data_IF_259185259208
#
_entry.id   IF_259185259208
#
_cell.length_a   1.000
_cell.length_b   1.000
_cell.length_c   1.000
_cell.angle_alpha   90.00
_cell.angle_beta   90.00
_cell.angle_gamma   90.00
#
_symmetry.space_group_name_H-M   'P 1'
#
loop_
_entity.id
_entity.type
_entity.pdbx_description
1 polymer ?
#
# COMPACT_ATOMS: atom_id res chain seq x y z
N UNK A 1 35.49 52.55 14.43
CA UNK A 1 34.19 52.38 14.04
C UNK A 1 33.62 51.39 12.96
N UNK A 2 32.69 51.00 13.23
CA UNK A 2 32.42 49.57 12.49
C UNK A 2 32.36 49.80 10.73
N UNK A 3 33.40 48.86 9.91
CA UNK A 3 32.94 48.24 9.14
C UNK A 3 31.66 47.40 8.81
N UNK A 4 30.77 48.27 8.12
CA UNK A 4 29.85 47.09 7.70
C UNK A 4 29.98 45.88 6.73
N UNK A 5 30.46 45.09 6.99
CA UNK A 5 30.40 43.70 5.94
C UNK A 5 28.96 43.80 5.43
N UNK A 6 28.15 44.35 4.10
CA UNK A 6 27.38 43.92 3.46
C UNK A 6 27.96 42.55 2.83
N UNK A 7 26.91 41.48 3.77
CA UNK A 7 27.35 39.90 3.78
C UNK A 7 26.59 39.84 2.03
N UNK A 8 27.69 38.92 0.69
CA UNK A 8 27.22 38.33 -0.53
C UNK A 8 25.85 37.78 -0.36
N UNK A 9 25.70 37.19 1.19
CA UNK A 9 24.29 36.59 1.56
C UNK A 9 22.88 37.88 1.15
N UNK A 10 22.79 38.89 0.63
CA UNK A 10 21.95 39.79 1.13
C UNK A 10 21.42 40.13 -0.65
N UNK A 11 22.56 40.18 -1.21
CA UNK A 11 22.69 40.30 -2.99
C UNK A 11 22.35 39.12 -3.22
N UNK A 12 22.48 37.39 -2.66
CA UNK A 12 22.00 36.27 -3.36
C UNK A 12 20.41 36.44 -2.84
N UNK A 13 20.24 36.78 -1.65
CA UNK A 13 18.39 37.07 -1.62
C UNK A 13 17.63 38.39 -2.44
N UNK A 14 18.38 39.07 -2.93
CA UNK A 14 17.62 40.38 -3.45
C UNK A 14 17.27 39.30 -5.44
N UNK A 15 18.84 38.35 -5.77
CA UNK A 15 18.48 38.23 -7.19
C UNK A 15 17.18 36.88 -6.78
N UNK A 16 16.80 36.42 -5.66
CA UNK A 16 15.83 35.18 -6.25
C UNK A 16 14.42 35.92 -6.03
N UNK A 17 14.53 37.46 -5.78
CA UNK A 17 13.22 37.91 -5.25
C UNK A 17 12.62 39.06 -6.53
N UNK A 18 14.03 38.62 -7.65
CA UNK A 18 13.60 39.31 -9.03
C UNK A 18 12.02 38.28 -9.72
N UNK A 19 10.92 39.11 -9.55
CA UNK A 19 9.77 38.70 -10.39
C UNK A 19 9.81 37.79 -11.32
N UNK A 20 9.65 36.05 -10.88
CA UNK A 20 9.67 35.51 -12.12
C UNK A 20 7.82 35.74 -12.31
N UNK A 21 8.24 36.77 -13.43
CA UNK A 21 7.00 36.43 -14.19
C UNK A 21 6.68 34.59 -14.51
N UNK A 22 5.57 34.52 -13.75
CA UNK A 22 5.10 33.17 -14.47
C UNK A 22 4.32 33.85 -15.86
N UNK A 23 4.93 33.34 -16.88
CA UNK A 23 4.30 33.27 -18.36
C UNK A 23 3.09 32.71 -17.60
N UNK A 24 1.83 33.37 -17.96
CA UNK A 24 0.71 32.53 -17.49
C UNK A 24 0.68 31.46 -18.93
N UNK A 25 0.59 30.27 -18.78
CA UNK A 25 0.82 29.21 -19.63
C UNK A 25 -0.31 29.96 -20.96
N UNK A 26 0.49 30.50 -22.54
CA UNK A 26 -0.75 30.67 -23.09
C UNK A 26 -1.75 30.01 -23.20
N UNK A 27 -2.80 30.62 -23.55
CA UNK A 27 -4.56 30.02 -23.24
C UNK A 27 -4.47 29.35 -24.25
N UNK A 28 -3.83 28.26 -24.89
CA UNK A 28 -4.11 27.59 -26.40
C UNK A 28 -5.37 27.26 -25.98
N UNK A 29 -6.11 28.21 -27.12
CA UNK A 29 -7.03 28.19 -27.24
C UNK A 29 -7.39 26.65 -28.74
N UNK A 30 -6.31 26.39 -29.04
CA UNK A 30 -6.57 24.95 -29.75
C UNK A 30 -5.48 23.86 -28.50
N UNK A 31 -6.17 23.52 -27.49
CA UNK A 31 -6.47 22.91 -26.70
C UNK A 31 -7.48 21.69 -27.51
N UNK A 32 -7.59 21.86 -28.82
CA UNK A 32 -8.06 20.34 -29.15
C UNK A 32 -8.52 19.71 -28.32
N UNK A 33 -9.88 18.94 -27.77
CA UNK A 33 -10.02 18.11 -26.57
C UNK A 33 -9.68 16.96 -26.74
N UNK A 34 -8.02 16.86 -26.10
CA UNK A 34 -7.67 15.24 -26.41
C UNK A 34 -8.54 14.76 -25.52
N UNK A 35 -9.55 14.02 -26.03
CA UNK A 35 -10.23 13.01 -25.72
C UNK A 35 -8.85 11.35 -25.79
N UNK A 36 -8.17 11.01 -24.37
CA UNK A 36 -6.96 10.43 -24.13
C UNK A 36 -7.69 9.45 -23.70
N UNK A 37 -8.08 8.11 -24.45
CA UNK A 37 -8.66 6.67 -23.90
C UNK A 37 -7.52 6.21 -24.46
N UNK A 38 -7.38 4.92 -23.03
CA UNK A 38 -5.76 4.28 -23.41
C UNK A 38 -6.24 3.08 -22.57
N UNK A 39 -5.99 1.94 -22.92
CA UNK A 39 -6.03 0.67 -22.08
C UNK A 39 -4.94 -0.12 -22.30
N UNK A 40 -4.09 -0.54 -21.34
CA UNK A 40 -3.15 -1.00 -20.96
C UNK A 40 -3.20 -2.85 -20.61
N UNK A 41 -2.93 -3.50 -20.79
CA UNK A 41 -3.05 -5.05 -20.39
C UNK A 41 -1.53 -5.21 -19.89
N UNK A 42 -1.29 -5.54 -18.57
CA UNK A 42 0.43 -5.31 -18.04
C UNK A 42 0.05 -7.40 -17.25
N UNK A 43 1.36 -8.21 -18.41
CA UNK A 43 1.09 -9.31 -17.38
C UNK A 43 2.83 -9.88 -17.36
N UNK A 44 2.85 -10.45 -16.11
CA UNK A 44 4.38 -10.64 -16.18
C UNK A 44 4.43 -11.01 -14.35
N UNK A 45 5.60 -11.73 -14.33
CA UNK A 45 6.11 -11.88 -13.29
C UNK A 45 6.75 -11.18 -12.36
N UNK A 46 6.30 -11.11 -10.75
CA UNK A 46 6.34 -10.15 -9.75
C UNK A 46 6.96 -10.42 -8.77
N UNK A 47 8.68 -10.21 -8.23
CA UNK A 47 8.66 -10.51 -7.44
C UNK A 47 8.39 -9.53 -5.87
N UNK A 48 8.24 -9.95 -4.93
CA UNK A 48 8.02 -8.98 -3.60
C UNK A 48 8.36 -9.38 -2.11
N UNK A 49 8.94 -8.47 -1.76
CA UNK A 49 9.19 -8.84 -0.12
C UNK A 49 9.08 -7.58 0.88
N UNK A 50 8.24 -7.99 1.48
CA UNK A 50 7.33 -7.42 2.63
C UNK A 50 7.98 -8.06 4.04
N UNK A 51 7.68 -6.58 4.52
CA UNK A 51 7.71 -7.20 6.16
C UNK A 51 6.91 -6.94 6.87
N UNK A 52 5.85 -7.34 7.86
CA UNK A 52 4.89 -7.55 8.23
C UNK A 52 4.89 -7.52 9.51
N UNK A 53 4.45 -6.72 10.56
CA UNK A 53 3.96 -6.91 11.98
C UNK A 53 2.58 -6.84 12.16
N UNK A 54 2.24 -7.42 12.85
CA UNK A 54 0.81 -7.67 13.64
C UNK A 54 0.62 -7.96 15.24
N UNK A 55 -0.03 -7.18 15.87
CA UNK A 55 -0.35 -7.33 17.54
C UNK A 55 -1.71 -6.96 17.19
N UNK A 56 -2.05 -8.12 18.45
CA UNK A 56 -3.27 -8.21 18.74
C UNK A 56 -2.91 -8.35 20.20
N UNK A 57 -3.70 -7.43 21.23
CA UNK A 57 -3.34 -7.17 22.44
C UNK A 57 -5.03 -6.96 23.26
N UNK A 58 -5.17 -7.90 23.72
CA UNK A 58 -6.81 -7.78 24.98
C UNK A 58 -6.26 -7.91 26.34
N UNK A 59 -7.46 -7.74 26.91
CA UNK A 59 -7.25 -7.91 28.51
C UNK A 59 -6.94 -9.30 29.09
N UNK A 60 -6.98 -10.22 28.66
CA UNK A 60 -6.53 -11.58 28.42
C UNK A 60 -5.65 -12.48 27.42
N UNK A 61 -5.17 -11.89 26.33
CA UNK A 61 -4.47 -12.21 25.82
C UNK A 61 -3.58 -11.51 24.69
N UNK A 62 -2.46 -11.66 24.29
CA UNK A 62 -1.38 -10.89 23.36
C UNK A 62 -1.08 -12.02 22.82
N UNK A 63 -1.31 -11.68 21.37
CA UNK A 63 -0.95 -12.53 20.01
C UNK A 63 0.13 -11.25 19.24
N UNK A 64 1.34 -11.53 19.03
CA UNK A 64 2.20 -10.96 18.63
C UNK A 64 2.67 -12.00 17.06
N UNK A 65 2.53 -10.99 15.99
CA UNK A 65 3.11 -11.97 14.56
C UNK A 65 3.94 -11.23 14.39
N UNK A 66 5.76 -11.38 13.53
CA UNK A 66 6.19 -10.60 12.97
C UNK A 66 6.55 -11.89 11.48
N UNK A 67 6.40 -11.34 10.57
CA UNK A 67 6.63 -12.09 9.15
C UNK A 67 7.51 -11.29 8.35
N UNK A 68 8.20 -11.75 8.11
CA UNK A 68 9.16 -11.47 6.33
C UNK A 68 8.66 -12.46 5.78
N UNK A 69 8.13 -11.59 4.82
CA UNK A 69 7.65 -12.10 3.03
C UNK A 69 8.26 -12.24 2.15
N UNK A 70 8.88 -13.42 1.13
CA UNK A 70 9.39 -13.19 0.15
C UNK A 70 8.13 -14.16 -1.17
N UNK A 71 7.65 -13.49 -2.03
CA UNK A 71 6.54 -13.99 -2.73
C UNK A 71 7.01 -13.78 -4.87
N UNK A 72 6.48 -15.02 -5.30
CA UNK A 72 6.57 -14.54 -6.43
C UNK A 72 5.51 -15.12 -7.17
N UNK A 73 5.08 -13.47 -8.13
CA UNK A 73 3.57 -13.42 -8.36
C UNK A 73 3.62 -13.54 -10.14
N UNK A 74 2.65 -14.38 -10.42
CA UNK A 74 2.00 -13.97 -11.69
C UNK A 74 1.20 -13.20 -11.78
N UNK A 75 1.27 -12.11 -12.20
CA UNK A 75 0.43 -10.71 -12.52
C UNK A 75 -0.49 -10.42 -13.52
N UNK A 76 -1.75 -10.69 -13.79
CA UNK A 76 -2.62 -10.35 -14.83
C UNK A 76 -3.64 -8.54 -14.44
N UNK A 77 -3.02 -7.45 -14.94
CA UNK A 77 -3.27 -6.20 -14.45
C UNK A 77 -3.82 -5.34 -15.67
N UNK A 78 -5.11 -5.14 -15.50
CA UNK A 78 -5.81 -4.44 -16.60
C UNK A 78 -6.17 -2.91 -16.16
N UNK A 79 -5.76 -1.84 -16.99
CA UNK A 79 -6.05 -0.44 -16.39
C UNK A 79 -6.88 -0.09 -17.65
N UNK A 80 -7.52 1.05 -17.25
CA UNK A 80 -8.10 1.76 -18.74
C UNK A 80 -8.46 3.26 -17.95
N UNK A 81 -7.84 4.51 -18.89
CA UNK A 81 -7.98 5.98 -18.61
C UNK A 81 -8.76 6.16 -19.63
N UNK A 82 -9.71 7.17 -19.10
CA UNK A 82 -10.88 7.97 -19.79
C UNK A 82 -10.56 9.21 -19.48
N UNK A 83 -9.98 10.37 -20.17
CA UNK A 83 -9.84 11.33 -20.10
C UNK A 83 -10.58 12.40 -21.32
N UNK A 84 -11.74 12.89 -20.55
CA UNK A 84 -12.50 13.71 -21.01
C UNK A 84 -12.24 14.66 -20.82
N UNK A 85 -12.68 16.43 -21.22
CA UNK A 85 -12.87 17.82 -20.90
C UNK A 85 -12.94 17.73 -19.59
N UNK A 86 -14.50 17.37 -18.97
CA UNK A 86 -15.08 17.69 -17.88
C UNK A 86 -15.11 16.13 -16.69
N UNK A 87 -14.38 15.41 -17.08
CA UNK A 87 -14.05 14.19 -16.43
C UNK A 87 -13.03 13.43 -16.48
N UNK A 88 -12.03 13.13 -15.62
CA UNK A 88 -11.41 11.74 -15.67
C UNK A 88 -11.38 10.77 -14.94
N UNK A 89 -11.46 9.44 -15.34
CA UNK A 89 -11.74 8.42 -14.76
C UNK A 89 -10.67 7.48 -15.14
N UNK A 90 -10.58 6.75 -14.14
CA UNK A 90 -9.29 5.65 -13.73
C UNK A 90 -10.23 4.11 -13.84
N UNK A 91 -10.00 3.38 -14.31
CA UNK A 91 -10.27 1.94 -13.53
C UNK A 91 -9.20 0.59 -13.70
N UNK A 92 -9.46 0.19 -12.64
CA UNK A 92 -8.14 -0.81 -12.57
C UNK A 92 -8.81 -1.98 -12.32
N UNK A 93 -8.28 -3.41 -12.74
CA UNK A 93 -8.25 -4.70 -11.57
C UNK A 93 -6.98 -5.38 -12.06
N UNK A 94 -6.79 -6.61 -11.15
CA UNK A 94 -5.99 -7.71 -11.41
C UNK A 94 -5.95 -8.30 -10.27
N UNK A 95 -4.97 -9.34 -10.99
CA UNK A 95 -5.20 -10.81 -10.04
C UNK A 95 -3.40 -11.31 -9.83
N UNK A 96 -3.48 -11.76 -9.19
CA UNK A 96 -2.27 -12.34 -8.98
C UNK A 96 -2.05 -13.36 -8.02
N UNK A 97 -1.08 -14.43 -8.65
CA UNK A 97 -1.14 -15.86 -8.22
C UNK A 97 -0.15 -16.19 -8.06
N UNK A 98 0.62 -16.92 -7.48
CA UNK A 98 1.38 -17.68 -7.13
C UNK A 98 2.41 -17.97 -5.31
N UNK A 99 3.74 -18.27 -6.03
CA UNK A 99 4.35 -19.13 -4.25
C UNK A 99 4.44 -18.12 -3.57
N UNK A 100 4.34 -18.12 -2.03
CA UNK A 100 4.97 -17.40 -1.45
C UNK A 100 5.83 -18.30 -0.26
N UNK A 101 6.23 -17.79 0.51
CA UNK A 101 7.11 -17.72 1.78
C UNK A 101 7.43 -16.93 2.88
N UNK A 102 7.57 -17.35 3.77
CA UNK A 102 7.39 -16.34 4.88
C UNK A 102 7.96 -16.55 6.25
N UNK A 103 9.11 -15.97 6.78
CA UNK A 103 9.47 -16.41 8.22
C UNK A 103 9.43 -15.58 9.53
N UNK A 104 9.54 -15.69 10.47
CA UNK A 104 9.52 -14.69 11.84
C UNK A 104 9.23 -15.31 12.81
N UNK A 105 8.68 -14.09 14.19
CA UNK A 105 8.48 -14.69 14.93
C UNK A 105 6.68 -14.96 15.35
N UNK A 106 6.60 -15.80 16.52
CA UNK A 106 4.93 -15.95 16.89
C UNK A 106 5.20 -16.18 18.24
N UNK A 107 4.64 -14.74 19.19
CA UNK A 107 4.46 -14.72 20.36
C UNK A 107 2.93 -15.34 20.85
N UNK A 108 1.97 -16.04 20.97
CA UNK A 108 0.57 -16.08 21.58
C UNK A 108 0.90 -16.42 23.31
N UNK A 109 0.33 -15.37 23.87
CA UNK A 109 0.46 -14.84 25.48
C UNK A 109 -1.50 -15.33 26.11
N UNK A 110 -1.53 -16.04 26.70
CA UNK A 110 -2.80 -16.13 27.35
C UNK A 110 -2.98 -16.22 29.05
N UNK A 111 -3.66 -16.11 29.54
CA UNK A 111 -4.08 -16.17 30.54
C UNK A 111 -3.28 -17.54 31.79
N UNK A 112 -3.21 -18.74 30.49
CA UNK A 112 -2.93 -20.29 31.69
C UNK A 112 -1.60 -20.16 30.36
N UNK A 113 -0.94 -19.74 29.17
CA UNK A 113 -0.03 -20.31 29.06
C UNK A 113 1.04 -19.15 27.87
N UNK A 114 2.41 -19.29 27.72
CA UNK A 114 2.63 -18.19 26.95
C UNK A 114 3.80 -19.52 25.50
N UNK A 115 3.20 -19.26 24.44
CA UNK A 115 3.73 -19.81 23.20
C UNK A 115 5.01 -18.90 22.92
N UNK A 116 6.27 -18.87 22.97
CA UNK A 116 7.06 -18.15 22.32
C UNK A 116 8.03 -18.73 21.26
N UNK A 117 7.77 -18.95 20.07
CA UNK A 117 8.33 -19.91 18.57
C UNK A 117 8.45 -18.72 17.53
N UNK A 118 9.40 -19.25 16.64
CA UNK A 118 9.76 -19.00 14.99
C UNK A 118 9.26 -19.87 14.36
N UNK A 119 8.77 -18.90 13.23
CA UNK A 119 7.65 -20.34 12.73
C UNK A 119 8.14 -19.73 11.09
N UNK A 120 8.15 -20.59 10.30
CA UNK A 120 7.91 -20.96 8.61
C UNK A 120 6.90 -21.36 7.90
N UNK A 121 6.70 -20.21 7.03
CA UNK A 121 5.22 -20.61 5.95
C UNK A 121 5.75 -20.57 4.78
N UNK A 122 5.40 -21.96 4.04
CA UNK A 122 5.25 -21.75 2.51
C UNK A 122 3.86 -21.94 1.67
N UNK A 123 3.43 -21.46 0.88
CA UNK A 123 2.65 -21.89 0.62
C UNK A 123 1.70 -20.74 -1.14
N UNK A 124 1.08 -21.16 -1.35
CA UNK A 124 0.33 -20.59 -2.54
C UNK A 124 -0.38 -18.99 -2.05
N UNK A 125 0.08 -17.61 -2.73
CA UNK A 125 -0.91 -16.47 -2.58
C UNK A 125 -1.96 -16.06 -3.78
N UNK A 126 -3.21 -16.33 -3.32
CA UNK A 126 -4.01 -15.87 -4.75
C UNK A 126 -4.35 -14.32 -4.08
N UNK A 127 -4.41 -13.17 -5.06
CA UNK A 127 -4.68 -11.47 -4.92
C UNK A 127 -5.41 -11.15 -5.91
N UNK A 128 -6.54 -10.14 -5.27
CA UNK A 128 -7.64 -9.58 -6.67
C UNK A 128 -7.09 -8.34 -6.03
N UNK A 129 -7.49 -6.95 -6.92
CA UNK A 129 -7.29 -5.65 -6.82
C UNK A 129 -8.07 -5.73 -7.65
N UNK A 130 -9.04 -4.43 -7.36
CA UNK A 130 -10.23 -3.15 -8.07
C UNK A 130 -9.74 -2.16 -7.62
N UNK A 131 -9.62 -1.43 -8.49
CA UNK A 131 -9.53 0.66 -8.10
C UNK A 131 -10.65 0.99 -9.47
N UNK A 132 -11.07 2.18 -8.93
CA UNK A 132 -12.25 2.92 -9.19
C UNK A 132 -11.69 4.08 -9.20
N UNK A 133 -11.28 5.64 -10.11
CA UNK A 133 -11.21 6.60 -9.33
C UNK A 133 -11.65 7.45 -10.63
N UNK A 134 -12.78 8.67 -10.13
CA UNK A 134 -13.17 9.52 -10.86
C UNK A 134 -13.32 11.05 -10.56
N UNK A 135 -12.59 11.83 -11.32
CA UNK A 135 -12.65 13.24 -10.94
C UNK A 135 -13.61 13.84 -11.96
N UNK A 136 -14.52 14.45 -11.18
CA UNK A 136 -15.32 15.38 -12.13
C UNK A 136 -15.48 16.63 -12.39
N UNK A 137 -15.40 17.54 -13.23
CA UNK A 137 -15.25 18.78 -12.92
C UNK A 137 -16.66 19.67 -13.27
N UNK A 138 -17.06 20.95 -12.52
CA UNK A 138 -18.51 21.34 -12.71
C UNK A 138 -17.94 22.65 -13.32
N UNK A 139 -16.70 23.16 -13.27
CA UNK A 139 -16.15 24.38 -14.29
C UNK A 139 -14.73 23.98 -14.03
N UNK A 140 -14.24 24.98 -14.64
CA UNK A 140 -12.53 25.28 -14.80
C UNK A 140 -11.54 25.44 -13.36
N UNK A 141 -12.46 25.30 -12.50
CA UNK A 141 -11.89 25.38 -11.44
C UNK A 141 -11.65 24.67 -9.91
N UNK A 142 -13.19 24.04 -10.14
CA UNK A 142 -14.11 23.06 -9.14
C UNK A 142 -13.76 21.69 -9.75
N UNK A 143 -13.47 20.75 -9.29
CA UNK A 143 -13.62 19.08 -8.96
C UNK A 143 -14.04 18.35 -8.19
N UNK A 144 -14.84 17.48 -7.71
CA UNK A 144 -15.28 16.52 -7.22
C UNK A 144 -14.47 15.79 -7.43
N UNK A 145 -13.63 14.66 -6.41
CA UNK A 145 -13.32 13.17 -6.63
C UNK A 145 -13.64 12.06 -5.81
N UNK A 146 -14.01 10.87 -6.41
CA UNK A 146 -14.13 9.93 -6.07
C UNK A 146 -13.33 8.91 -6.36
N UNK A 147 -12.72 8.28 -4.95
CA UNK A 147 -11.62 7.28 -5.18
C UNK A 147 -12.16 5.72 -4.24
N UNK A 148 -12.18 4.86 -5.10
CA UNK A 148 -12.74 3.47 -4.66
C UNK A 148 -11.83 2.21 -4.55
N UNK A 149 -11.37 2.03 -3.85
CA UNK A 149 -10.29 0.30 -3.48
C UNK A 149 -10.74 -0.82 -3.25
N UNK A 150 -10.98 -1.80 -3.83
CA UNK A 150 -11.15 -3.20 -3.07
C UNK A 150 -10.17 -4.04 -3.58
N UNK A 151 -9.55 -4.55 -2.34
CA UNK A 151 -8.32 -5.79 -2.40
C UNK A 151 -8.71 -7.17 -1.78
N UNK A 152 -8.24 -8.22 -2.02
CA UNK A 152 -8.69 -9.53 -1.61
C UNK A 152 -7.53 -10.21 -1.85
N UNK A 153 -6.88 -11.21 -0.58
CA UNK A 153 -5.79 -12.40 -0.76
C UNK A 153 -5.91 -13.17 -0.27
N UNK A 154 -5.90 -14.47 -0.40
CA UNK A 154 -6.28 -15.74 0.30
C UNK A 154 -4.88 -16.42 0.13
N UNK A 155 -4.49 -17.34 0.79
CA UNK A 155 -3.39 -17.77 0.95
C UNK A 155 -3.63 -19.60 1.77
N UNK A 156 -3.04 -20.23 1.12
CA UNK A 156 -2.73 -21.70 1.48
C UNK A 156 -2.01 -21.92 1.67
N UNK A 157 -1.29 -22.45 2.95
CA UNK A 157 -0.14 -22.94 3.37
C UNK A 157 0.10 -23.39 4.60
N UNK A 158 1.75 -23.85 4.30
CA UNK A 158 1.65 -25.05 5.53
C UNK A 158 2.71 -23.92 6.72
N UNK A 159 2.32 -23.88 7.80
CA UNK A 159 3.11 -23.60 8.69
C UNK A 159 4.06 -24.17 9.77
N UNK A 160 4.74 -24.34 10.01
CA UNK A 160 5.47 -25.32 10.79
C UNK A 160 6.33 -23.74 12.14
N UNK A 161 5.65 -24.06 13.47
CA UNK A 161 6.17 -23.25 14.24
C UNK A 161 7.30 -24.16 15.60
N UNK A 162 8.15 -23.56 15.66
CA UNK A 162 9.58 -24.11 16.69
C UNK A 162 9.48 -22.81 17.79
N UNK A 163 9.35 -23.41 18.96
CA UNK A 163 9.68 -22.74 19.76
C UNK A 163 9.46 -23.60 21.45
N UNK A 164 9.21 -22.79 22.56
CA UNK A 164 8.74 -22.92 23.93
C UNK A 164 7.70 -22.59 24.48
N UNK A 165 6.91 -23.39 25.11
CA UNK A 165 5.74 -23.09 26.00
C UNK A 165 5.97 -23.08 27.06
N UNK A 166 5.26 -21.85 28.25
CA UNK A 166 5.01 -21.83 29.20
C UNK A 166 3.59 -22.26 29.79
N UNK A 167 3.60 -23.01 30.54
CA UNK A 167 2.34 -23.73 31.08
C UNK A 167 2.21 -22.43 32.85
N UNK A 168 1.12 -22.39 32.84
CA UNK A 168 0.53 -21.49 34.33
C UNK A 168 1.02 -22.29 35.74
N UNK A 169 1.52 -23.22 35.33
CA UNK A 169 2.89 -23.93 36.67
C UNK A 169 3.97 -23.49 36.34
N UNK A 170 4.31 -22.58 35.39
CA UNK A 170 5.48 -21.99 35.08
C UNK A 170 6.73 -23.19 34.28
N UNK A 171 6.06 -24.29 34.12
CA UNK A 171 6.96 -25.25 33.26
C UNK A 171 7.03 -24.82 32.29
N UNK A 172 8.04 -25.21 31.26
CA UNK A 172 8.91 -24.83 30.05
C UNK A 172 8.90 -26.47 29.84
N UNK A 173 8.45 -26.32 28.18
CA UNK A 173 7.94 -27.50 27.12
C UNK A 173 8.39 -26.94 25.93
N UNK A 174 9.08 -27.90 25.06
CA UNK A 174 9.45 -27.38 23.49
C UNK A 174 7.70 -27.55 22.73
N UNK A 175 7.52 -26.50 22.17
CA UNK A 175 6.58 -26.50 21.17
C UNK A 175 7.18 -26.73 19.60
N UNK A 176 6.78 -27.76 19.45
CA UNK A 176 6.70 -27.66 17.77
C UNK A 176 5.24 -28.49 17.35
N UNK A 177 4.90 -27.27 16.01
CA UNK A 177 3.65 -27.93 15.40
C UNK A 177 3.55 -27.36 13.82
N UNK A 178 3.63 -28.33 13.29
CA UNK A 178 2.73 -28.27 11.58
C UNK A 178 1.59 -28.67 11.47
N UNK A 179 1.18 -27.51 10.94
CA UNK A 179 -0.39 -27.40 10.47
C UNK A 179 -0.44 -27.07 9.05
N UNK A 180 -1.58 -27.29 8.39
CA UNK A 180 -1.75 -26.65 6.97
C UNK A 180 -3.20 -25.67 7.39
N UNK A 181 -2.83 -24.49 6.88
CA UNK A 181 -3.35 -23.44 7.34
C UNK A 181 -4.54 -22.61 5.49
N UNK A 182 -5.56 -21.64 6.11
CA UNK A 182 -5.68 -21.16 4.76
C UNK A 182 -5.78 -19.72 5.70
N UNK A 183 -5.69 -18.25 5.28
CA UNK A 183 -5.97 -17.00 5.70
C UNK A 183 -6.64 -16.25 4.68
N UNK A 184 -8.26 -15.48 4.69
CA UNK A 184 -8.77 -14.72 3.58
C UNK A 184 -8.38 -13.58 4.09
N UNK A 185 -7.89 -12.07 3.65
CA UNK A 185 -8.08 -10.82 4.48
C UNK A 185 -8.58 -10.50 3.04
N UNK A 186 -9.46 -8.68 3.70
CA UNK A 186 -9.70 -8.25 2.39
C UNK A 186 -10.05 -6.69 2.90
N UNK A 187 -10.12 -6.02 2.21
CA UNK A 187 -9.85 -4.68 2.38
C UNK A 187 -10.74 -4.25 1.32
N UNK A 188 -11.74 -2.80 1.79
CA UNK A 188 -12.23 -1.63 1.22
C UNK A 188 -11.54 -0.91 1.36
N UNK A 189 -11.79 0.58 1.03
CA UNK A 189 -11.50 2.02 0.47
C UNK A 189 -12.30 2.62 -0.35
N UNK A 190 -12.94 3.77 0.56
CA UNK A 190 -13.79 5.19 -0.52
C UNK A 190 -13.29 6.39 0.04
N UNK A 191 -12.66 7.19 -0.80
CA UNK A 191 -12.69 8.21 -0.40
C UNK A 191 -13.36 9.59 -1.51
N UNK A 192 -14.14 10.05 -1.18
CA UNK A 192 -14.50 11.48 -1.56
C UNK A 192 -14.54 12.56 -0.94
N UNK A 193 -14.39 14.10 -2.24
CA UNK A 193 -13.74 14.76 -1.73
C UNK A 193 -14.11 15.72 -2.72
N UNK A 194 -13.80 17.19 -2.41
CA UNK A 194 -13.75 18.28 -3.82
C UNK A 194 -12.61 19.19 -3.40
N UNK A 195 -12.24 19.86 -4.92
CA UNK A 195 -11.12 20.32 -4.69
C UNK A 195 -10.66 21.69 -5.79
N UNK A 196 -10.04 22.30 -5.69
CA UNK A 196 -10.06 23.80 -6.62
C UNK A 196 -8.73 23.08 -7.66
N UNK A 197 -8.52 23.25 -9.00
CA UNK A 197 -7.70 23.21 -9.91
C UNK A 197 -8.48 21.98 -10.94
N UNK A 198 -7.38 22.58 -12.23
CA UNK A 198 -7.60 21.28 -13.53
C UNK A 198 -6.08 21.10 -13.62
#
# INVERSE_FOLDING_TARGET
>A
MRTALFSLTTVLFDLIILSNEVAAQPENENSAKSYFIKKELTTGVVFSFDANREELRTDGSYNFEELENAALHFRWKNQNWNYLPNRQETWSYSVEAGPWFGKGDLIDSTGVEVIDAEQERTGLRGMAHVNYSSRFYFDKKNYTLIDIGAWGHYDLFRQNVNGTRIDSNQVMSSYDDTSGQSNLRYGFRAKAGWGIGR
#
